data_IF_519262566806
#
_entry.id   IF_519262566806
#
_cell.length_a   1.000
_cell.length_b   1.000
_cell.length_c   1.000
_cell.angle_alpha   90.00
_cell.angle_beta   90.00
_cell.angle_gamma   90.00
#
_symmetry.space_group_name_H-M   'P 1'
#
loop_
_entity.id
_entity.type
_entity.pdbx_description
1 polymer ?
#
# COMPACT_ATOMS: atom_id res chain seq x y z
N UNK A 1 19.75 -9.26 -3.79
CA UNK A 1 18.56 -8.90 -4.77
C UNK A 1 18.87 -7.67 -4.94
N UNK A 2 17.83 -6.83 -5.88
CA UNK A 2 17.93 -5.26 -5.89
C UNK A 2 17.00 -5.16 -6.57
N UNK A 3 16.56 -3.68 -6.36
CA UNK A 3 15.11 -2.86 -6.99
C UNK A 3 15.07 -3.38 -8.57
N UNK A 4 14.05 -3.05 -9.25
CA UNK A 4 13.86 -3.26 -10.71
C UNK A 4 12.80 -2.25 -11.15
N UNK A 5 13.20 -1.68 -12.24
CA UNK A 5 12.11 -0.60 -12.98
C UNK A 5 10.78 -1.52 -13.84
N UNK A 6 9.68 -0.88 -14.26
CA UNK A 6 9.14 -1.81 -14.94
C UNK A 6 9.55 -2.30 -16.31
N UNK A 7 10.71 -1.93 -16.91
CA UNK A 7 11.54 -2.91 -17.68
C UNK A 7 12.22 -4.14 -17.19
N UNK A 8 12.50 -4.25 -15.94
CA UNK A 8 13.07 -5.18 -15.71
C UNK A 8 14.85 -4.99 -15.28
N UNK A 9 15.00 -3.72 -15.43
CA UNK A 9 16.14 -3.14 -14.97
C UNK A 9 16.60 -2.39 -13.75
N UNK A 10 17.26 -3.62 -13.19
CA UNK A 10 18.00 -2.57 -11.48
C UNK A 10 18.38 -1.62 -12.06
N UNK A 11 17.85 -1.22 -10.67
CA UNK A 11 17.98 0.51 -10.24
C UNK A 11 18.60 0.52 -8.67
N UNK A 12 18.19 -0.07 -7.82
CA UNK A 12 18.67 0.11 -6.40
C UNK A 12 19.09 -0.83 -5.97
N UNK A 13 19.77 -1.07 -4.65
CA UNK A 13 19.61 -2.09 -3.45
C UNK A 13 18.93 -2.46 -3.00
N UNK A 14 18.25 -3.13 -2.72
CA UNK A 14 17.28 -3.49 -1.04
C UNK A 14 18.10 -2.95 0.14
N UNK A 15 16.76 -2.29 0.99
CA UNK A 15 17.39 -1.86 2.64
C UNK A 15 18.25 -2.82 3.10
N UNK A 16 18.37 -2.56 3.93
CA UNK A 16 19.70 -3.47 5.15
C UNK A 16 18.56 -4.32 5.77
N UNK A 17 17.18 -3.66 6.21
CA UNK A 17 16.25 -4.03 6.58
C UNK A 17 15.54 -5.27 6.76
N UNK A 18 15.58 -5.13 4.91
CA UNK A 18 14.80 -6.30 4.24
C UNK A 18 16.21 -7.69 4.20
N UNK A 19 17.30 -7.54 3.96
CA UNK A 19 18.68 -8.29 4.38
C UNK A 19 19.19 -9.11 5.25
N UNK A 20 18.32 -8.44 6.56
CA UNK A 20 18.58 -9.28 7.97
C UNK A 20 19.00 -10.68 7.47
N UNK A 21 19.88 -11.57 8.82
CA UNK A 21 19.74 -12.73 8.67
C UNK A 21 19.63 -13.53 9.94
N UNK A 22 18.81 -11.95 10.71
CA UNK A 22 18.89 -12.91 12.59
C UNK A 22 18.00 -11.60 12.97
N UNK A 23 17.26 -12.09 13.89
CA UNK A 23 16.45 -10.95 14.29
C UNK A 23 17.46 -9.55 15.54
N UNK A 24 16.35 -8.77 15.55
CA UNK A 24 17.14 -7.79 16.73
C UNK A 24 17.17 -8.05 18.23
N UNK A 25 18.54 -8.21 18.82
CA UNK A 25 17.95 -8.56 20.20
C UNK A 25 17.98 -9.68 20.56
N UNK A 26 17.83 -10.22 21.85
CA UNK A 26 17.23 -11.62 22.27
C UNK A 26 16.00 -12.22 21.92
N UNK A 27 15.52 -13.08 21.24
CA UNK A 27 13.94 -13.54 21.10
C UNK A 27 13.87 -14.98 21.89
N UNK A 28 11.93 -14.89 22.17
CA UNK A 28 12.05 -16.40 22.79
C UNK A 28 12.04 -17.60 21.68
N UNK A 29 12.52 -18.45 22.67
CA UNK A 29 12.53 -19.97 22.06
C UNK A 29 11.46 -20.44 21.27
N UNK A 30 10.46 -19.71 21.36
CA UNK A 30 9.06 -20.13 20.24
C UNK A 30 9.19 -19.18 19.34
N UNK A 31 10.51 -18.48 19.11
CA UNK A 31 10.57 -16.91 17.85
C UNK A 31 11.06 -17.93 16.63
N UNK A 32 10.51 -18.19 15.36
CA UNK A 32 10.92 -18.26 14.40
C UNK A 32 11.14 -17.31 13.62
N UNK A 33 12.94 -16.75 13.26
CA UNK A 33 12.93 -15.59 12.16
C UNK A 33 12.12 -16.13 10.69
N UNK A 34 11.55 -15.25 10.10
CA UNK A 34 11.01 -15.43 9.24
C UNK A 34 11.88 -14.34 8.25
N UNK A 35 13.07 -14.20 6.95
CA UNK A 35 13.73 -13.89 6.39
C UNK A 35 12.35 -13.05 5.42
N UNK A 36 12.98 -12.24 5.03
CA UNK A 36 12.39 -11.31 4.16
C UNK A 36 12.69 -11.37 2.54
N UNK A 37 14.47 -11.86 2.63
CA UNK A 37 14.66 -12.06 1.98
C UNK A 37 14.73 -13.41 0.91
N UNK A 38 14.77 -14.55 1.85
CA UNK A 38 14.18 -15.42 1.24
C UNK A 38 12.57 -15.79 0.86
N UNK A 39 11.24 -14.71 1.85
CA UNK A 39 10.44 -14.68 1.07
C UNK A 39 10.62 -13.62 -0.34
N UNK A 40 11.40 -12.60 -0.12
CA UNK A 40 11.43 -12.01 -1.59
C UNK A 40 11.55 -12.98 -2.74
N UNK A 41 12.97 -14.08 -2.74
CA UNK A 41 13.47 -15.07 -3.39
C UNK A 41 12.01 -15.83 -4.28
N UNK A 42 11.79 -16.30 -2.97
CA UNK A 42 10.16 -17.12 -3.07
C UNK A 42 9.27 -16.31 -4.44
N UNK A 43 8.86 -15.34 -3.97
CA UNK A 43 7.94 -14.47 -4.82
C UNK A 43 8.51 -14.68 -6.25
N UNK A 44 9.83 -13.96 -6.44
CA UNK A 44 10.64 -13.91 -7.76
C UNK A 44 10.76 -15.09 -8.25
N UNK A 45 11.29 -16.29 -7.84
CA UNK A 45 11.64 -17.74 -8.63
C UNK A 45 10.45 -18.53 -9.04
N UNK A 46 9.13 -18.24 -8.04
CA UNK A 46 7.71 -19.09 -8.29
C UNK A 46 7.07 -18.48 -8.94
N UNK A 47 6.88 -16.75 -8.62
CA UNK A 47 5.78 -16.27 -9.45
C UNK A 47 6.17 -15.20 -10.49
N UNK A 48 7.48 -14.90 -10.98
CA UNK A 48 8.27 -14.39 -11.45
C UNK A 48 8.13 -13.03 -11.65
N UNK A 49 8.31 -11.91 -9.91
CA UNK A 49 7.71 -11.33 -9.56
C UNK A 49 9.00 -10.28 -9.10
N UNK A 50 9.16 -9.22 -9.60
CA UNK A 50 10.42 -8.36 -9.35
C UNK A 50 10.24 -7.64 -8.41
N UNK A 51 10.27 -6.93 -7.18
CA UNK A 51 10.71 -6.15 -6.06
C UNK A 51 10.76 -4.52 -6.99
N UNK A 52 9.91 -3.80 -7.24
CA UNK A 52 9.51 -2.20 -7.78
C UNK A 52 9.99 -1.10 -6.85
N UNK A 53 9.46 -1.46 -5.75
CA UNK A 53 9.50 -0.58 -4.57
C UNK A 53 9.85 -1.25 -3.17
N UNK A 54 10.94 -0.08 -2.62
CA UNK A 54 11.14 -0.47 -1.27
C UNK A 54 10.96 0.78 -0.37
N UNK A 55 10.73 0.35 1.05
CA UNK A 55 10.22 1.42 2.38
C UNK A 55 10.97 0.67 3.87
N UNK A 56 11.83 1.62 4.44
CA UNK A 56 11.49 1.03 5.47
C UNK A 56 11.14 2.16 6.83
N UNK A 57 11.20 1.64 7.90
CA UNK A 57 10.76 2.87 8.83
C UNK A 57 12.65 3.09 9.65
N UNK A 58 12.30 4.66 9.98
CA UNK A 58 13.37 5.21 10.48
C UNK A 58 13.09 5.02 11.72
N UNK A 59 14.48 4.59 12.45
CA UNK A 59 14.65 4.52 13.65
C UNK A 59 15.42 5.20 14.49
N UNK A 60 16.12 6.12 15.68
CA UNK A 60 16.96 6.44 16.40
C UNK A 60 17.74 5.59 17.19
N UNK A 61 17.27 4.77 17.15
CA UNK A 61 17.95 3.38 18.30
C UNK A 61 19.56 2.77 17.61
N UNK A 62 20.69 3.35 17.76
CA UNK A 62 21.64 3.34 17.34
C UNK A 62 22.04 1.52 16.58
N UNK A 63 22.49 0.69 15.18
CA UNK A 63 22.99 -0.60 15.13
C UNK A 63 20.58 -1.04 15.01
N UNK A 64 20.13 -0.37 15.27
CA UNK A 64 18.61 -1.44 15.26
C UNK A 64 18.22 -0.75 13.59
N UNK A 65 18.31 -0.16 12.49
CA UNK A 65 18.03 0.22 11.73
C UNK A 65 18.15 -0.81 10.82
N UNK A 66 18.84 -1.86 10.38
CA UNK A 66 18.95 -2.91 9.73
C UNK A 66 18.00 -4.27 10.10
N UNK A 67 17.18 -3.88 11.06
CA UNK A 67 15.74 -5.00 11.16
C UNK A 67 14.52 -3.86 11.48
N UNK A 68 14.64 -2.48 11.13
CA UNK A 68 12.99 -1.84 11.37
C UNK A 68 12.16 -2.56 10.55
N UNK A 69 10.66 -1.86 11.13
CA UNK A 69 9.44 -2.28 9.90
C UNK A 69 10.06 -1.89 8.19
N UNK A 70 9.81 -2.99 7.39
CA UNK A 70 9.87 -2.45 5.85
C UNK A 70 8.81 -2.94 4.80
N UNK A 71 8.93 -2.74 3.80
CA UNK A 71 7.96 -2.96 3.17
C UNK A 71 8.33 -3.12 1.35
N UNK A 72 8.04 -3.74 0.96
CA UNK A 72 8.47 -4.62 -0.38
C UNK A 72 7.15 -4.66 -1.14
N UNK A 73 7.37 -4.01 -2.32
CA UNK A 73 6.24 -4.04 -3.26
C UNK A 73 6.90 -4.65 -4.59
N UNK A 74 6.48 -6.05 -5.56
CA UNK A 74 6.55 -6.72 -6.27
C UNK A 74 5.62 -6.89 -7.55
N UNK A 75 6.00 -6.45 -8.87
CA UNK A 75 5.46 -6.56 -9.68
C UNK A 75 5.92 -7.62 -10.73
N UNK A 76 4.65 -8.70 -11.53
CA UNK A 76 5.03 -9.12 -12.63
C UNK A 76 5.97 -8.68 -13.41
N UNK A 77 7.23 -9.62 -14.11
CA UNK A 77 7.29 -9.43 -15.35
C UNK A 77 7.03 -9.24 -16.35
N UNK A 78 7.15 -8.10 -16.81
CA UNK A 78 6.89 -7.78 -18.05
C UNK A 78 5.07 -7.91 -18.10
N UNK A 79 4.58 -7.46 -17.05
CA UNK A 79 3.01 -7.11 -16.70
C UNK A 79 2.54 -6.33 -17.32
N UNK A 80 1.45 -6.11 -18.72
CA UNK A 80 0.31 -5.84 -19.08
C UNK A 80 -0.40 -4.94 -18.02
N UNK A 81 -0.28 -3.76 -18.18
CA UNK A 81 -1.45 -2.57 -17.41
C UNK A 81 -3.12 -3.52 -17.59
N UNK A 82 -3.67 -4.04 -16.41
CA UNK A 82 -4.48 -4.88 -16.39
C UNK A 82 -5.86 -3.73 -16.78
N UNK A 83 -5.88 -2.42 -16.52
CA UNK A 83 -7.12 -1.42 -17.01
C UNK A 83 -6.23 0.14 -16.38
N UNK A 84 -6.15 1.25 -17.80
CA UNK A 84 -6.21 1.91 -17.72
C UNK A 84 -4.83 2.31 -16.76
N UNK A 85 -3.61 1.71 -17.07
CA UNK A 85 -2.74 1.43 -16.35
C UNK A 85 -2.11 1.01 -15.28
N UNK A 86 -3.40 0.52 -14.80
CA UNK A 86 -3.35 0.09 -13.36
C UNK A 86 -2.33 -1.79 -13.42
N UNK A 87 -1.57 -1.29 -12.68
CA UNK A 87 -0.68 -3.29 -12.20
C UNK A 87 -0.88 -3.67 -11.06
N UNK A 88 -1.09 -4.79 -10.80
CA UNK A 88 -1.45 -5.47 -9.62
C UNK A 88 0.58 -5.86 -8.69
N UNK A 89 0.21 -5.93 -7.60
CA UNK A 89 1.42 -5.73 -7.32
C UNK A 89 1.03 -6.89 -5.73
N UNK A 90 2.37 -7.44 -5.39
CA UNK A 90 2.36 -7.93 -3.67
C UNK A 90 3.25 -6.96 -2.93
N UNK A 91 2.74 -7.13 -2.34
CA UNK A 91 2.64 -6.06 -0.84
C UNK A 91 3.71 -7.30 0.36
N UNK A 92 4.80 -6.86 0.52
CA UNK A 92 5.54 -7.86 1.63
C UNK A 92 5.37 -6.71 2.88
N UNK A 93 4.58 -6.85 4.03
CA UNK A 93 5.04 -5.81 5.02
C UNK A 93 6.06 -7.03 6.28
N UNK A 94 7.05 -6.79 6.97
CA UNK A 94 7.70 -7.54 7.87
C UNK A 94 8.82 -6.49 8.76
N UNK A 95 8.99 -7.02 9.73
CA UNK A 95 10.29 -6.76 10.78
C UNK A 95 10.98 -7.39 11.33
N UNK A 96 11.99 -7.35 11.54
CA UNK A 96 12.99 -7.99 12.04
C UNK A 96 12.99 -7.65 13.71
N UNK A 97 12.70 -6.43 14.13
CA UNK A 97 12.56 -6.29 15.88
C UNK A 97 11.71 -6.30 16.47
N UNK A 98 10.33 -7.26 15.75
CA UNK A 98 9.03 -7.56 16.47
C UNK A 98 8.19 -6.10 16.87
N UNK A 99 8.65 -5.24 15.66
CA UNK A 99 7.44 -4.27 15.24
C UNK A 99 6.09 -4.85 14.97
N UNK A 100 6.07 -5.67 14.25
CA UNK A 100 5.27 -6.01 12.90
C UNK A 100 5.58 -7.45 12.86
N UNK A 101 4.54 -8.40 12.47
CA UNK A 101 4.48 -9.82 12.24
C UNK A 101 4.34 -9.48 10.21
N UNK A 102 5.16 -10.78 9.78
CA UNK A 102 4.74 -11.13 8.11
C UNK A 102 3.65 -10.96 7.80
N UNK A 103 3.68 -10.04 6.80
CA UNK A 103 2.04 -10.08 6.05
C UNK A 103 2.20 -9.81 4.81
N UNK A 104 1.47 -10.74 4.05
CA UNK A 104 1.29 -10.34 2.33
C UNK A 104 0.10 -10.01 1.91
N UNK A 105 -0.28 -8.63 1.28
CA UNK A 105 -1.47 -8.73 0.35
C UNK A 105 -1.35 -7.78 -1.00
N UNK A 106 -2.63 -8.20 -1.50
CA UNK A 106 -2.64 -7.54 -3.19
C UNK A 106 -2.52 -5.58 -3.00
N UNK A 107 -2.13 -5.57 -4.06
CA UNK A 107 -1.80 -3.95 -3.93
C UNK A 107 -2.27 -3.78 -5.70
N UNK A 108 -2.28 -2.15 -5.60
CA UNK A 108 -2.69 -2.11 -7.34
C UNK A 108 -1.86 -0.61 -7.09
N UNK A 109 -0.65 -0.39 -8.03
CA UNK A 109 -0.26 0.62 -8.79
C UNK A 109 -0.63 1.45 -9.69
N UNK A 110 -1.07 2.72 -9.77
CA UNK A 110 -1.27 3.34 -10.81
C UNK A 110 0.00 4.73 -11.13
N UNK A 111 0.74 3.81 -12.73
CA UNK A 111 1.75 4.54 -13.27
C UNK A 111 1.68 6.32 -13.33
N UNK A 112 0.56 6.66 -13.46
CA UNK A 112 0.60 7.93 -13.35
C UNK A 112 0.52 8.95 -12.41
N UNK A 113 0.36 8.38 -11.19
CA UNK A 113 0.30 9.00 -9.77
C UNK A 113 1.59 8.26 -8.94
N UNK A 114 2.08 7.33 -9.31
CA UNK A 114 3.04 6.75 -8.39
C UNK A 114 2.45 6.25 -7.06
N UNK A 115 1.65 6.53 -7.03
CA UNK A 115 0.93 5.94 -5.55
C UNK A 115 0.88 4.40 -5.59
N UNK A 116 1.35 3.69 -4.72
CA UNK A 116 1.12 2.30 -4.73
C UNK A 116 -0.19 2.25 -3.58
N UNK A 117 -0.70 1.48 -3.99
CA UNK A 117 -2.31 1.19 -3.17
C UNK A 117 -1.99 -0.36 -2.78
N UNK A 118 -2.34 -0.40 -1.32
CA UNK A 118 -2.49 -1.85 -0.83
C UNK A 118 -4.08 -1.51 -0.64
N UNK A 119 -4.57 -2.77 -0.99
CA UNK A 119 -6.38 -2.92 -0.93
C UNK A 119 -6.61 -3.59 0.54
N UNK A 120 -7.71 -3.08 0.84
CA UNK A 120 -8.26 -3.35 2.24
C UNK A 120 -8.64 -4.71 2.42
N UNK A 121 -8.84 -5.08 3.59
CA UNK A 121 -9.94 -6.51 4.16
C UNK A 121 -9.05 -7.78 4.37
N UNK A 122 -9.69 -8.47 4.52
CA UNK A 122 -9.02 -9.89 4.83
C UNK A 122 -8.82 -10.63 3.63
N UNK A 123 -10.01 -9.97 2.78
CA UNK A 123 -9.82 -10.80 1.12
C UNK A 123 -8.67 -10.35 0.99
N UNK A 124 -7.87 -9.33 0.83
CA UNK A 124 -6.99 -9.29 -0.31
C UNK A 124 -5.71 -9.23 0.77
N UNK A 125 -5.45 -9.65 2.17
CA UNK A 125 -4.69 -10.25 2.96
C UNK A 125 -4.29 -11.62 3.15
N UNK A 126 -2.79 -12.08 3.68
CA UNK A 126 -2.83 -13.63 4.20
C UNK A 126 -2.90 -13.34 5.88
N UNK A 127 -3.36 -12.33 6.12
CA UNK A 127 -3.52 -11.79 7.44
C UNK A 127 -2.00 -11.82 8.38
N UNK A 128 -1.92 -11.67 9.44
CA UNK A 128 -0.68 -11.43 9.89
C UNK A 128 -0.06 -13.67 10.40
N UNK A 129 1.36 -13.38 9.78
CA UNK A 129 1.89 -14.56 9.95
C UNK A 129 2.84 -14.16 11.24
N UNK A 130 2.59 -14.79 11.89
CA UNK A 130 3.60 -14.86 12.98
C UNK A 130 4.52 -15.36 13.12
N UNK A 131 5.94 -14.91 13.82
CA UNK A 131 7.55 -15.56 13.84
C UNK A 131 7.41 -16.56 14.79
N UNK A 132 6.78 -17.70 14.17
CA UNK A 132 6.53 -18.60 15.55
C UNK A 132 6.30 -20.26 14.74
N UNK A 133 7.38 -21.03 14.50
CA UNK A 133 7.18 -22.52 13.87
C UNK A 133 7.25 -23.07 12.76
N UNK A 134 5.70 -22.84 12.17
CA UNK A 134 5.48 -22.96 10.48
C UNK A 134 4.91 -21.56 9.90
N UNK A 135 5.22 -20.38 10.55
CA UNK A 135 4.88 -19.11 9.60
C UNK A 135 4.69 -19.18 8.25
N UNK A 136 5.58 -19.78 7.49
CA UNK A 136 5.88 -19.85 6.20
C UNK A 136 5.63 -21.01 5.76
N UNK A 137 4.90 -21.86 6.29
CA UNK A 137 3.97 -22.93 5.58
C UNK A 137 3.02 -22.47 4.52
N UNK A 138 3.09 -23.08 3.59
CA UNK A 138 2.24 -22.77 2.36
C UNK A 138 2.18 -21.25 1.80
N UNK A 139 3.49 -20.44 2.09
CA UNK A 139 3.14 -19.37 1.75
C UNK A 139 3.05 -19.20 0.28
N UNK A 140 3.50 -20.13 -0.99
CA UNK A 140 2.89 -20.15 -2.14
C UNK A 140 1.80 -20.09 -2.55
N UNK A 141 0.72 -21.08 -1.83
CA UNK A 141 -0.29 -21.27 -1.64
C UNK A 141 -1.48 -19.79 -1.99
N UNK A 142 -0.51 -19.02 -0.14
CA UNK A 142 -1.54 -18.02 0.56
C UNK A 142 -1.08 -16.83 -0.77
N UNK A 143 0.09 -17.13 -1.54
CA UNK A 143 0.22 -15.95 -2.48
C UNK A 143 -0.33 -16.08 -4.03
N UNK A 144 -0.89 -17.63 -4.07
CA UNK A 144 -1.47 -17.85 -5.14
C UNK A 144 -3.06 -17.61 -4.98
N UNK A 145 -3.55 -17.62 -4.04
CA UNK A 145 -4.87 -16.95 -3.46
C UNK A 145 -5.11 -16.09 -3.41
N UNK A 146 -3.73 -15.05 -3.01
CA UNK A 146 -4.09 -13.36 -3.37
C UNK A 146 -4.07 -13.35 -5.08
N UNK A 147 -3.67 -13.89 -6.09
CA UNK A 147 -3.20 -13.80 -7.07
C UNK A 147 -4.62 -14.02 -7.46
N UNK A 148 -5.03 -15.05 -7.31
CA UNK A 148 -6.49 -15.14 -7.57
C UNK A 148 -7.63 -14.37 -7.56
N UNK A 149 -7.73 -13.45 -6.47
CA UNK A 149 -8.16 -12.64 -6.40
C UNK A 149 -8.19 -11.18 -7.41
N UNK A 150 -7.53 -11.11 -8.41
CA UNK A 150 -6.83 -10.11 -9.23
C UNK A 150 -8.31 -9.38 -10.00
N UNK A 151 -8.91 -10.41 -10.58
CA UNK A 151 -10.03 -10.54 -11.46
C UNK A 151 -11.39 -10.00 -10.80
N UNK A 152 -11.36 -9.98 -9.21
CA UNK A 152 -12.46 -9.41 -8.18
C UNK A 152 -11.97 -7.90 -8.15
N UNK A 153 -10.93 -7.57 -8.27
CA UNK A 153 -10.38 -6.28 -8.35
C UNK A 153 -10.32 -5.43 -9.28
N UNK A 154 -10.06 -6.25 -10.58
CA UNK A 154 -10.15 -5.76 -11.61
C UNK A 154 -11.52 -5.01 -12.13
N UNK A 155 -12.93 -6.15 -11.96
CA UNK A 155 -13.95 -5.87 -11.76
C UNK A 155 -15.00 -5.11 -10.86
N UNK A 156 -14.71 -4.58 -9.66
CA UNK A 156 -14.64 -3.86 -8.55
C UNK A 156 -14.32 -2.14 -9.00
N UNK A 157 -13.01 -2.28 -9.90
CA UNK A 157 -12.40 -0.96 -10.72
C UNK A 157 -13.43 -0.63 -12.17
N UNK A 158 -13.58 -1.67 -12.30
CA UNK A 158 -14.74 -1.16 -13.43
C UNK A 158 -15.42 -0.95 -13.36
N UNK A 159 -16.33 -1.51 -11.90
CA UNK A 159 -17.93 -0.93 -11.38
C UNK A 159 -17.34 0.26 -11.39
N UNK A 160 -16.83 0.77 -10.34
CA UNK A 160 -15.87 1.94 -9.73
C UNK A 160 -15.57 3.38 -10.76
N UNK A 161 -15.78 3.07 -11.94
CA UNK A 161 -14.99 3.95 -13.53
C UNK A 161 -16.81 4.14 -13.72
N UNK A 162 -17.61 3.45 -14.24
CA UNK A 162 -19.01 3.54 -14.75
C UNK A 162 -20.09 4.34 -13.44
N UNK A 163 -19.61 4.35 -12.56
CA UNK A 163 -20.23 4.88 -10.97
C UNK A 163 -20.33 6.13 -11.09
N UNK A 164 -21.02 7.13 -11.72
CA UNK A 164 -20.84 8.68 -11.43
C UNK A 164 -21.37 9.19 -10.59
N UNK A 165 -20.61 9.78 -9.51
CA UNK A 165 -20.76 10.35 -8.27
C UNK A 165 -21.41 12.57 -8.92
N UNK A 166 -22.19 12.60 -7.67
CA UNK A 166 -22.90 13.98 -7.65
C UNK A 166 -22.19 14.70 -6.78
N UNK A 167 -21.94 16.14 -7.20
CA UNK A 167 -21.16 17.07 -6.10
C UNK A 167 -21.17 16.60 -4.28
N UNK A 168 -22.50 16.09 -4.05
CA UNK A 168 -22.95 16.20 -2.74
C UNK A 168 -22.53 14.48 -2.45
N UNK A 169 -22.29 13.74 -3.03
CA UNK A 169 -21.61 12.11 -3.10
C UNK A 169 -19.91 12.62 -3.13
N UNK A 170 -19.63 13.29 -4.23
CA UNK A 170 -18.28 13.39 -3.73
C UNK A 170 -17.11 14.23 -2.49
N UNK A 171 -18.58 14.97 -2.23
CA UNK A 171 -18.47 15.80 -0.90
C UNK A 171 -18.18 14.80 0.35
N UNK A 172 -19.27 14.13 0.46
CA UNK A 172 -19.59 12.59 0.91
C UNK A 172 -18.17 12.23 1.67
N UNK A 173 -18.11 11.31 0.18
CA UNK A 173 -16.91 10.89 0.20
C UNK A 173 -15.11 11.44 1.09
N UNK A 174 -15.03 12.62 0.31
CA UNK A 174 -14.09 13.36 1.01
C UNK A 174 -14.29 13.52 1.87
N UNK A 175 -15.09 14.02 2.99
CA UNK A 175 -15.23 13.97 4.57
C UNK A 175 -15.11 13.06 5.17
N UNK A 176 -15.55 11.55 4.75
CA UNK A 176 -15.26 10.58 5.19
C UNK A 176 -13.81 9.81 4.82
N UNK A 177 -13.03 10.83 3.72
CA UNK A 177 -11.70 10.20 3.75
C UNK A 177 -11.15 10.65 4.58
N UNK A 178 -11.14 12.14 5.04
CA UNK A 178 -10.36 13.22 5.28
C UNK A 178 -10.54 12.51 6.78
N UNK A 179 -11.31 12.06 7.41
CA UNK A 179 -11.53 11.31 9.09
C UNK A 179 -10.31 10.45 8.85
N UNK A 180 -9.73 9.49 8.08
CA UNK A 180 -9.32 8.38 7.63
C UNK A 180 -7.65 8.82 8.75
N UNK A 181 -7.59 10.02 8.03
CA UNK A 181 -5.95 10.60 8.06
C UNK A 181 -6.50 11.62 9.58
N UNK A 182 -7.40 11.98 9.58
CA UNK A 182 -7.54 13.39 10.51
C UNK A 182 -8.79 13.32 11.46
N UNK A 183 -8.57 12.08 12.23
CA UNK A 183 -9.94 11.70 12.97
C UNK A 183 -10.46 12.51 13.89
N UNK A 184 -9.40 14.06 14.16
CA UNK A 184 -10.29 14.43 15.65
C UNK A 184 -10.21 16.29 14.85
N UNK A 185 -10.45 16.52 13.52
CA UNK A 185 -10.63 17.82 12.96
C UNK A 185 -12.43 18.10 13.42
N UNK A 186 -12.58 19.16 13.55
CA UNK A 186 -13.79 19.69 14.25
C UNK A 186 -14.97 19.92 12.85
N UNK A 187 -16.05 19.76 12.67
CA UNK A 187 -17.00 19.81 10.96
C UNK A 187 -16.58 20.81 10.23
N UNK A 188 -16.33 22.00 10.30
CA UNK A 188 -15.96 22.97 9.67
C UNK A 188 -14.57 22.69 9.12
N UNK A 189 -13.80 22.38 9.98
CA UNK A 189 -12.27 22.21 9.83
C UNK A 189 -12.30 20.95 8.62
N UNK A 190 -12.96 19.71 8.84
CA UNK A 190 -13.20 18.62 7.76
C UNK A 190 -13.44 19.17 6.33
N UNK A 191 -14.69 19.83 6.69
CA UNK A 191 -15.41 19.85 5.07
C UNK A 191 -14.42 21.14 4.33
N UNK A 192 -13.46 22.20 5.30
CA UNK A 192 -12.44 22.81 4.30
C UNK A 192 -11.51 21.52 4.20
N UNK A 193 -11.05 21.06 4.49
CA UNK A 193 -10.30 19.86 4.29
C UNK A 193 -10.54 19.04 3.03
N UNK A 194 -12.04 18.43 2.78
CA UNK A 194 -12.73 17.85 2.08
C UNK A 194 -12.49 18.34 0.47
N UNK A 195 -13.06 20.23 0.70
CA UNK A 195 -13.16 20.59 -0.53
C UNK A 195 -11.78 20.27 -0.82
N UNK A 196 -10.26 20.71 -0.03
CA UNK A 196 -9.14 21.02 -0.67
C UNK A 196 -8.60 19.50 -1.05
N UNK A 197 -9.18 18.25 -0.91
CA UNK A 197 -9.35 16.90 -1.12
C UNK A 197 -9.53 17.01 -2.37
N UNK A 198 -10.61 17.18 -2.53
CA UNK A 198 -10.93 17.17 -4.33
C UNK A 198 -10.55 18.15 -5.65
N UNK A 199 -9.83 18.78 -4.96
CA UNK A 199 -8.79 19.61 -6.15
C UNK A 199 -7.75 18.14 -7.20
N UNK A 200 -8.03 18.65 -8.11
CA UNK A 200 -7.63 17.64 -9.73
C UNK A 200 -6.46 18.22 -9.71
N UNK A 201 -5.57 17.91 -9.50
CA UNK A 201 -3.73 17.90 -10.08
C UNK A 201 -3.09 17.35 -11.19
N UNK A 202 -4.04 16.83 -11.60
CA UNK A 202 -3.77 15.97 -13.33
C UNK A 202 -5.26 16.16 -13.99
N UNK A 203 -5.21 16.04 -15.31
CA UNK A 203 -6.20 16.06 -16.42
C UNK A 203 -6.56 14.36 -16.40
N UNK A 204 -6.23 13.63 -16.32
CA UNK A 204 -6.43 12.16 -16.39
C UNK A 204 -7.43 12.13 -15.21
N UNK A 205 -7.17 12.84 -13.84
CA UNK A 205 -8.37 12.71 -13.16
C UNK A 205 -9.58 13.67 -12.81
N UNK A 206 -9.77 14.73 -14.07
CA UNK A 206 -10.77 15.02 -13.46
C UNK A 206 -12.34 14.82 -13.99
N UNK A 207 -11.83 12.91 -14.28
CA UNK A 207 -13.38 12.49 -14.36
C UNK A 207 -14.09 12.63 -13.01
N UNK A 208 -15.51 12.25 -12.96
CA UNK A 208 -16.83 12.09 -11.43
C UNK A 208 -16.70 11.10 -11.46
N UNK A 209 -16.57 9.72 -11.48
CA UNK A 209 -16.87 8.32 -11.21
C UNK A 209 -16.22 8.68 -10.24
N UNK A 210 -16.79 7.40 -9.47
CA UNK A 210 -15.93 6.67 -7.91
C UNK A 210 -14.42 6.96 -8.31
N UNK A 211 -13.95 5.86 -9.13
CA UNK A 211 -12.69 5.54 -9.07
C UNK A 211 -11.70 7.03 -10.02
N UNK A 212 -12.08 8.15 -10.23
CA UNK A 212 -11.28 9.32 -10.59
C UNK A 212 -11.65 10.10 -9.15
N UNK A 213 -12.90 9.72 -8.19
CA UNK A 213 -12.32 10.77 -6.51
C UNK A 213 -11.56 10.53 -5.91
N UNK A 214 -11.55 8.54 -6.11
CA UNK A 214 -10.77 8.15 -5.10
C UNK A 214 -9.50 8.35 -5.16
N UNK A 215 -9.14 8.50 -7.07
CA UNK A 215 -7.43 8.54 -7.53
C UNK A 215 -7.29 10.26 -6.92
N UNK A 216 -7.94 11.04 -7.09
CA UNK A 216 -7.88 12.50 -6.35
C UNK A 216 -7.45 12.65 -5.05
N UNK A 217 -8.49 12.20 -4.58
CA UNK A 217 -8.58 12.06 -2.84
C UNK A 217 -7.28 11.10 -2.51
N UNK A 218 -7.10 10.06 -2.31
CA UNK A 218 -5.60 9.20 -2.20
C UNK A 218 -4.57 9.78 -2.61
N UNK A 219 -4.56 10.54 -3.66
CA UNK A 219 -3.02 11.57 -3.89
C UNK A 219 -2.82 12.56 -3.15
N UNK A 220 -3.85 13.43 -2.87
CA UNK A 220 -4.19 14.60 -2.00
C UNK A 220 -3.88 14.47 -0.08
N UNK A 221 -4.37 13.08 -0.12
CA UNK A 221 -3.97 12.45 1.36
C UNK A 221 -2.94 12.08 1.47
N UNK A 222 -2.27 11.20 0.81
CA UNK A 222 -0.86 10.52 0.88
C UNK A 222 0.22 11.15 0.23
N UNK A 223 0.34 11.65 -0.66
CA UNK A 223 1.66 12.23 -1.44
C UNK A 223 1.49 13.99 -0.70
N UNK A 224 0.87 14.46 0.06
CA UNK A 224 1.18 15.63 0.62
C UNK A 224 0.64 17.27 -0.40
N UNK A 225 1.23 17.91 -0.29
CA UNK A 225 1.18 18.95 -1.33
C UNK A 225 -0.14 19.98 -1.21
N UNK A 226 -0.97 19.18 -0.74
CA UNK A 226 -2.04 20.42 -0.50
C UNK A 226 -1.87 21.14 0.56
N UNK A 227 -2.95 21.91 1.72
CA UNK A 227 -3.09 23.25 1.80
C UNK A 227 -3.79 22.42 2.74
N UNK A 228 -3.17 22.64 4.08
CA UNK A 228 -3.56 21.84 5.80
C UNK A 228 -4.22 23.33 6.24
N UNK A 229 -5.48 22.90 6.99
CA UNK A 229 -6.06 23.72 7.61
C UNK A 229 -5.43 25.24 8.04
N UNK A 230 -4.31 24.73 8.60
CA UNK A 230 -2.94 26.50 8.91
C UNK A 230 -2.65 26.39 7.66
N UNK A 231 -3.19 26.72 6.68
CA UNK A 231 -2.67 27.45 5.78
C UNK A 231 -1.38 26.35 4.68
N UNK A 232 -0.35 25.90 5.79
CA UNK A 232 0.80 25.60 5.46
C UNK A 232 0.71 24.09 4.66
N UNK A 233 1.26 23.35 3.63
CA UNK A 233 1.50 22.31 2.67
C UNK A 233 1.30 21.24 3.83
N UNK A 234 0.68 20.33 3.66
CA UNK A 234 0.65 19.09 4.36
C UNK A 234 1.98 18.39 4.01
N UNK A 235 2.26 17.56 4.53
CA UNK A 235 3.61 16.58 4.20
C UNK A 235 3.14 15.28 3.67
N UNK A 236 3.91 15.00 2.97
CA UNK A 236 3.53 13.08 2.50
C UNK A 236 3.51 12.04 3.60
N UNK A 237 2.86 11.29 3.80
CA UNK A 237 3.08 10.17 4.87
C UNK A 237 4.16 9.24 4.23
N UNK A 238 4.75 9.15 5.69
CA UNK A 238 5.92 8.55 5.41
C UNK A 238 6.16 7.16 6.17
N UNK A 239 4.84 7.16 7.09
CA UNK A 239 4.51 5.87 8.01
C UNK A 239 4.27 4.50 7.04
N UNK A 240 4.53 3.75 6.65
CA UNK A 240 4.40 2.43 6.67
C UNK A 240 2.94 1.74 7.07
N UNK A 241 2.43 1.87 8.15
CA UNK A 241 1.01 1.54 8.71
C UNK A 241 0.36 2.52 8.64
N UNK A 242 0.82 4.21 8.73
CA UNK A 242 -0.14 5.06 8.44
C UNK A 242 -0.76 5.04 7.28
N UNK A 243 0.17 4.52 5.93
CA UNK A 243 0.26 4.82 4.71
C UNK A 243 -1.10 3.19 3.99
N UNK A 244 -0.96 2.39 5.07
CA UNK A 244 -1.23 0.95 4.37
C UNK A 244 -3.06 1.39 5.56
N UNK A 245 -2.87 2.31 6.81
CA UNK A 245 -4.25 2.08 7.31
C UNK A 245 -5.38 2.98 6.30
N UNK A 246 -4.58 4.18 5.60
CA UNK A 246 -5.39 5.34 4.81
C UNK A 246 -5.52 4.75 3.87
N UNK A 247 -4.32 3.68 2.91
CA UNK A 247 -5.06 3.24 1.72
C UNK A 247 -6.31 1.99 1.66
N UNK A 248 -5.99 1.45 3.06
CA UNK A 248 -7.56 0.15 3.30
C UNK A 248 -9.00 0.98 3.43
N UNK A 249 -8.90 2.25 4.11
CA UNK A 249 -9.88 2.49 4.69
C UNK A 249 -10.65 3.35 3.35
N UNK A 250 -9.77 3.97 2.95
CA UNK A 250 -10.42 4.64 1.04
C UNK A 250 -10.56 3.83 0.17
N UNK A 251 -10.24 2.99 -0.02
CA UNK A 251 -10.25 1.48 -0.81
C UNK A 251 -12.07 1.13 -0.39
N UNK A 252 -11.75 0.64 0.77
CA UNK A 252 -13.15 0.20 2.20
C UNK A 252 -14.60 1.19 1.23
N UNK A 253 -14.09 2.40 1.33
CA UNK A 253 -15.07 3.68 0.89
C UNK A 253 -15.33 3.36 -0.66
N UNK A 254 -14.35 3.45 -1.09
CA UNK A 254 -14.35 3.50 -2.42
C UNK A 254 -15.35 2.66 -3.21
N UNK A 255 -15.10 0.93 -2.19
CA UNK A 255 -16.06 -0.33 -2.64
C UNK A 255 -17.40 0.01 -2.32
N UNK A 256 -18.27 0.89 -1.07
CA UNK A 256 -19.51 0.71 -0.26
C UNK A 256 -19.96 1.99 -1.61
N UNK A 257 -19.50 2.64 -2.43
CA UNK A 257 -20.28 3.42 -3.43
C UNK A 257 -20.73 2.45 -4.58
N UNK A 258 -20.14 1.05 -5.11
CA UNK A 258 -20.54 0.19 -5.62
C UNK A 258 -21.21 -0.85 -5.71
#
# INVERSE_FOLDING_TARGET
MKLYNDAGIETANLPNSVKASMPWGGVSSKYAFASSLEVAETIRKELNYIPVYAQEARTRIEGKGSYTKHMLRFRAVNSLPVLNGLHFEIVLINSHDRASSLSLSLGIYRMVCSNGLCLGGDIFSTGAMHHTGNGLKGLGDKIAGLISKQGMVADTVNTMQHRMLSLEDRMAFARQAVTLRYPKLTEDENQLMAVRTLQTRRYQDAGQDVFSVYNVVQENLLAGGMRGISGRRIRQVNSIDSAVKVNEGLWELAASYV
#
